data_IF_715878246737
#
_entry.id   IF_715878246737
#
_cell.length_a   1.000
_cell.length_b   1.000
_cell.length_c   1.000
_cell.angle_alpha   90.00
_cell.angle_beta   90.00
_cell.angle_gamma   90.00
#
_symmetry.space_group_name_H-M   'P 1'
#
loop_
_entity.id
_entity.type
_entity.pdbx_description
1 polymer ?
#
# COMPACT_ATOMS: atom_id res chain seq x y z
N UNK A 1 -18.52 -36.12 -4.26
CA UNK A 1 -16.89 -35.63 -4.26
C UNK A 1 -16.81 -33.77 -4.62
N UNK A 2 -16.02 -33.46 -3.17
CA UNK A 2 -16.09 -32.17 -3.23
C UNK A 2 -14.58 -31.61 -3.99
N UNK A 3 -14.37 -31.08 -5.03
CA UNK A 3 -13.55 -30.51 -5.92
C UNK A 3 -12.70 -28.78 -5.16
N UNK A 4 -11.66 -29.30 -4.69
CA UNK A 4 -10.94 -27.98 -3.81
C UNK A 4 -10.56 -26.43 -4.73
N UNK A 5 -11.12 -25.93 -5.13
CA UNK A 5 -10.96 -25.03 -5.38
C UNK A 5 -9.96 -24.58 -4.51
N UNK A 6 -8.31 -24.36 -6.04
CA UNK A 6 -6.75 -24.01 -5.27
C UNK A 6 -6.98 -22.38 -5.79
N UNK A 7 -6.99 -21.55 -5.60
CA UNK A 7 -6.80 -20.31 -5.94
C UNK A 7 -5.51 -19.59 -5.49
N UNK A 8 -4.78 -19.43 -6.46
CA UNK A 8 -3.50 -18.58 -6.88
C UNK A 8 -3.36 -17.24 -6.64
N UNK A 9 -2.82 -16.99 -5.74
CA UNK A 9 -1.96 -15.63 -5.65
C UNK A 9 -1.08 -14.83 -5.84
N UNK A 10 -0.35 -13.64 -6.63
CA UNK A 10 0.79 -13.32 -6.65
C UNK A 10 0.90 -12.06 -5.95
N UNK A 11 1.60 -11.80 -4.84
CA UNK A 11 1.58 -10.85 -4.18
C UNK A 11 3.44 -9.90 -5.02
N UNK A 12 2.56 -8.23 -4.82
CA UNK A 12 4.25 -6.91 -5.39
C UNK A 12 3.93 -6.43 -4.08
N UNK A 13 5.22 -7.05 -3.44
CA UNK A 13 5.86 -5.95 -2.36
C UNK A 13 7.29 -4.98 -2.80
N UNK A 14 7.03 -3.73 -2.98
CA UNK A 14 7.73 -2.72 -3.18
C UNK A 14 7.06 -1.42 -3.13
N UNK A 15 7.88 -0.42 -2.98
CA UNK A 15 7.95 1.12 -2.71
C UNK A 15 8.20 1.88 -3.33
N UNK A 16 8.59 3.58 -3.06
CA UNK A 16 8.96 4.58 -4.04
C UNK A 16 10.36 4.65 -4.64
N UNK A 17 10.82 3.47 -4.22
CA UNK A 17 12.46 3.04 -5.04
C UNK A 17 13.25 4.26 -4.19
N UNK A 18 13.98 4.48 -4.78
CA UNK A 18 15.29 5.96 -4.46
C UNK A 18 14.17 7.25 -4.20
N UNK A 19 13.33 7.72 -4.73
CA UNK A 19 12.24 8.95 -4.68
C UNK A 19 12.09 9.28 -3.07
N UNK A 20 10.79 7.98 -2.20
CA UNK A 20 11.11 7.97 -0.77
C UNK A 20 12.30 8.49 -0.33
N UNK A 21 12.93 7.64 -0.50
CA UNK A 21 14.42 7.91 0.20
C UNK A 21 15.37 9.42 -0.02
N UNK A 22 15.31 9.90 -1.10
CA UNK A 22 15.71 11.00 -1.32
C UNK A 22 15.10 11.60 -0.92
N UNK A 23 13.63 12.13 -0.71
CA UNK A 23 12.86 13.10 0.34
C UNK A 23 13.08 12.96 1.50
N UNK A 24 13.14 11.58 2.23
CA UNK A 24 13.94 11.09 3.66
C UNK A 24 15.13 11.62 3.70
N UNK A 25 16.23 11.51 3.11
CA UNK A 25 17.13 12.54 3.47
C UNK A 25 17.56 13.79 3.62
N UNK A 26 16.71 14.45 2.34
CA UNK A 26 16.58 15.86 2.44
C UNK A 26 15.95 16.41 3.89
N UNK A 27 14.68 15.75 4.79
CA UNK A 27 14.26 16.00 5.26
C UNK A 27 15.01 15.65 6.52
N UNK A 28 16.42 14.41 6.77
CA UNK A 28 16.80 13.93 7.96
C UNK A 28 17.99 14.64 7.89
N UNK A 29 18.51 15.48 6.96
CA UNK A 29 19.70 16.17 7.14
C UNK A 29 20.16 16.93 7.68
N UNK A 30 19.66 17.23 9.06
CA UNK A 30 20.37 17.88 10.08
C UNK A 30 19.76 17.47 11.08
N UNK A 31 18.90 16.64 11.54
CA UNK A 31 18.26 15.86 12.13
C UNK A 31 17.57 14.70 12.29
N UNK A 32 17.95 13.71 12.88
CA UNK A 32 17.38 12.10 12.30
C UNK A 32 15.65 12.40 12.32
N UNK A 33 15.07 12.96 13.38
CA UNK A 33 13.89 13.41 13.50
C UNK A 33 12.72 14.23 13.62
N UNK A 34 12.79 15.40 12.57
CA UNK A 34 12.47 16.90 12.60
C UNK A 34 11.33 16.55 13.03
N UNK A 35 10.96 17.81 13.29
CA UNK A 35 9.31 18.13 13.44
C UNK A 35 9.29 19.28 12.63
N UNK A 36 8.22 18.83 12.09
CA UNK A 36 7.44 20.01 10.88
C UNK A 36 6.23 20.56 11.91
N UNK A 37 5.95 21.79 12.11
CA UNK A 37 5.36 22.24 12.89
C UNK A 37 3.34 22.20 11.87
N UNK A 38 2.29 22.48 12.25
CA UNK A 38 1.26 21.92 11.30
C UNK A 38 0.83 23.56 10.67
N UNK A 39 0.94 24.45 11.38
CA UNK A 39 1.07 26.17 10.66
C UNK A 39 2.34 26.33 9.70
N UNK A 40 3.53 25.23 9.59
CA UNK A 40 4.81 25.63 8.92
C UNK A 40 4.20 25.81 7.21
N UNK A 41 5.02 26.36 6.56
CA UNK A 41 4.66 26.46 4.94
C UNK A 41 5.60 25.32 4.46
N UNK A 42 6.78 24.46 5.49
CA UNK A 42 7.51 23.17 5.08
C UNK A 42 6.80 21.99 4.99
N UNK A 43 5.74 22.36 5.90
CA UNK A 43 4.69 21.04 5.76
C UNK A 43 3.73 20.90 4.54
N UNK A 44 3.43 21.84 3.49
CA UNK A 44 2.44 22.00 2.85
C UNK A 44 4.05 21.26 1.46
N UNK A 45 4.71 21.76 1.36
CA UNK A 45 5.94 20.89 0.34
C UNK A 45 6.22 19.69 0.77
N UNK A 46 6.65 19.70 1.71
CA UNK A 46 6.73 17.58 1.96
C UNK A 46 5.63 16.66 1.94
N UNK A 47 4.54 17.34 2.37
CA UNK A 47 3.34 16.88 2.40
C UNK A 47 2.86 16.78 0.86
N UNK A 48 3.69 17.69 0.04
CA UNK A 48 3.27 17.19 -1.64
C UNK A 48 4.19 16.42 -2.25
N UNK A 49 5.76 16.42 -1.75
CA UNK A 49 6.82 15.33 -2.28
C UNK A 49 5.86 14.16 -1.38
N UNK A 50 5.52 13.69 -0.59
CA UNK A 50 5.45 12.91 -0.05
C UNK A 50 4.41 12.30 -0.67
N UNK A 51 2.98 13.02 -1.04
CA UNK A 51 2.44 12.37 -1.85
C UNK A 51 2.74 11.86 -2.94
N UNK A 52 3.29 12.67 -3.84
CA UNK A 52 4.22 12.00 -5.31
C UNK A 52 4.76 11.00 -5.07
N UNK A 53 5.46 10.85 -3.67
CA UNK A 53 5.62 9.48 -3.78
C UNK A 53 5.03 7.76 -3.14
N UNK A 54 4.34 8.23 -2.78
CA UNK A 54 2.82 7.90 -2.61
C UNK A 54 2.43 6.95 -3.86
N UNK A 55 2.07 7.85 -4.64
CA UNK A 55 1.47 7.94 -5.68
C UNK A 55 2.25 7.44 -6.93
N UNK A 56 3.67 7.28 -6.78
CA UNK A 56 4.51 6.97 -7.76
C UNK A 56 4.77 5.15 -6.92
N UNK A 57 4.41 5.29 -5.63
CA UNK A 57 4.74 3.47 -5.46
C UNK A 57 3.33 3.00 -6.02
N UNK A 58 2.28 3.42 -5.91
CA UNK A 58 1.33 2.87 -6.78
C UNK A 58 1.13 2.13 -7.77
N UNK A 59 1.72 3.25 -8.72
CA UNK A 59 2.09 3.04 -9.69
C UNK A 59 3.24 2.09 -10.09
N UNK A 60 4.16 2.00 -9.30
CA UNK A 60 5.62 0.87 -9.58
C UNK A 60 4.69 -0.15 -9.50
N UNK A 61 3.46 -0.35 -8.14
CA UNK A 61 3.00 -1.55 -8.10
C UNK A 61 2.39 -2.59 -8.82
N UNK A 62 1.27 -1.70 -9.60
CA UNK A 62 0.67 -1.86 -10.98
C UNK A 62 1.65 -1.94 -12.14
N UNK A 63 2.70 -1.41 -12.25
CA UNK A 63 3.51 -1.59 -13.28
C UNK A 63 4.20 -3.03 -13.16
N UNK A 64 4.87 -3.37 -12.11
CA UNK A 64 5.45 -4.32 -11.64
C UNK A 64 4.23 -6.04 -11.96
N UNK A 65 2.84 -5.65 -11.00
CA UNK A 65 2.06 -6.30 -11.55
C UNK A 65 1.56 -6.83 -12.85
N UNK A 66 1.54 -5.88 -13.49
CA UNK A 66 0.87 -5.93 -14.95
C UNK A 66 2.10 -6.70 -15.54
N UNK A 67 3.61 -6.44 -15.39
CA UNK A 67 4.49 -7.10 -15.65
C UNK A 67 4.71 -8.86 -15.36
N UNK A 68 4.08 -9.07 -14.33
CA UNK A 68 4.23 -10.42 -13.79
C UNK A 68 2.83 -10.96 -14.26
N UNK A 69 1.55 -10.73 -14.69
CA UNK A 69 0.81 -10.78 -15.83
C UNK A 69 1.36 -11.72 -16.75
N UNK A 70 1.82 -10.85 -17.38
CA UNK A 70 2.62 -11.18 -19.04
C UNK A 70 3.49 -11.81 -18.94
N UNK A 71 4.28 -12.23 -17.88
CA UNK A 71 5.08 -13.44 -17.60
C UNK A 71 4.15 -14.55 -17.39
N UNK A 72 3.35 -14.56 -16.37
CA UNK A 72 2.48 -15.96 -16.15
C UNK A 72 1.85 -16.13 -17.02
N UNK A 73 0.69 -15.24 -18.24
CA UNK A 73 -0.13 -15.14 -19.13
C UNK A 73 0.43 -14.41 -20.25
N UNK A 74 1.41 -15.20 -21.11
CA UNK A 74 1.80 -14.36 -22.09
C UNK A 74 0.61 -14.81 -23.31
N UNK A 75 0.08 -13.54 -23.84
CA UNK A 75 -0.56 -13.76 -24.81
C UNK A 75 -0.06 -14.42 -26.00
N UNK A 76 -0.82 -15.53 -26.31
CA UNK A 76 -0.43 -16.56 -27.55
C UNK A 76 -0.74 -15.65 -28.71
N UNK A 77 -0.08 -15.75 -29.86
CA UNK A 77 -0.65 -15.53 -31.83
C UNK A 77 -1.37 -16.36 -31.71
N UNK A 78 -1.65 -17.24 -31.39
CA UNK A 78 -2.30 -19.03 -31.66
C UNK A 78 -4.17 -19.16 -31.73
N UNK A 79 -4.34 -18.07 -30.01
CA UNK A 79 -5.49 -18.02 -29.52
C UNK A 79 -6.86 -17.44 -30.39
N UNK A 80 -6.93 -18.00 -31.47
CA UNK A 80 -8.09 -17.92 -32.46
C UNK A 80 -9.52 -19.00 -32.05
N UNK A 81 -8.96 -19.58 -31.31
CA UNK A 81 -10.19 -20.99 -30.59
C UNK A 81 -11.44 -20.00 -30.15
N UNK A 82 -11.53 -19.00 -29.74
CA UNK A 82 -12.78 -18.88 -29.05
C UNK A 82 -12.99 -19.19 -27.94
N UNK A 83 -12.19 -19.63 -26.67
CA UNK A 83 -12.42 -20.71 -25.72
C UNK A 83 -12.02 -19.33 -24.70
N UNK A 84 -12.96 -19.61 -23.94
CA UNK A 84 -12.47 -18.79 -22.68
C UNK A 84 -10.58 -18.91 -21.74
N UNK A 85 -10.08 -18.02 -21.66
CA UNK A 85 -8.95 -18.46 -21.35
C UNK A 85 -8.87 -18.34 -20.10
N UNK A 86 -7.82 -18.69 -19.32
CA UNK A 86 -8.13 -19.11 -18.02
C UNK A 86 -7.88 -17.23 -17.49
N UNK A 87 -9.31 -17.17 -17.16
CA UNK A 87 -9.48 -16.11 -16.53
C UNK A 87 -9.02 -15.09 -15.71
N UNK A 88 -8.63 -14.02 -16.04
CA UNK A 88 -8.03 -12.53 -15.55
C UNK A 88 -7.56 -12.84 -14.39
N UNK A 89 -5.84 -12.55 -14.00
CA UNK A 89 -5.35 -11.94 -13.28
C UNK A 89 -5.83 -10.38 -12.94
N UNK A 90 -6.41 -10.32 -12.04
CA UNK A 90 -7.21 -8.72 -11.16
C UNK A 90 -5.98 -8.92 -10.21
N UNK A 91 -6.28 -7.42 -9.91
CA UNK A 91 -6.15 -6.47 -8.47
C UNK A 91 -6.75 -6.91 -7.62
N UNK A 92 -6.75 -7.88 -6.32
CA UNK A 92 -7.51 -7.68 -5.66
C UNK A 92 -7.25 -6.47 -4.38
N UNK A 93 -6.22 -5.91 -4.05
CA UNK A 93 -5.96 -5.03 -3.30
C UNK A 93 -4.60 -4.81 -3.41
N UNK A 94 -4.76 -3.02 -3.12
CA UNK A 94 -3.48 -2.26 -3.09
C UNK A 94 -3.30 -1.51 -1.64
N UNK A 95 -2.26 -1.34 -0.81
CA UNK A 95 -2.52 -1.40 0.35
C UNK A 95 -0.79 -0.22 1.02
N UNK A 96 -1.03 0.91 1.05
CA UNK A 96 0.19 1.84 1.51
C UNK A 96 0.43 1.38 2.60
N UNK A 97 1.89 1.02 3.65
CA UNK A 97 1.96 0.77 4.64
C UNK A 97 3.34 1.60 5.23
N UNK A 98 3.83 2.80 4.69
CA UNK A 98 4.46 4.05 4.86
C UNK A 98 3.87 5.12 4.71
N UNK A 99 3.18 5.92 5.44
CA UNK A 99 2.38 7.04 4.98
C UNK A 99 2.15 8.00 5.92
N UNK A 100 2.27 9.17 5.93
CA UNK A 100 1.46 9.92 6.68
C UNK A 100 0.07 10.58 6.25
N UNK A 101 -0.89 10.39 6.93
CA UNK A 101 -2.75 10.80 6.59
C UNK A 101 -2.79 11.67 7.24
N UNK A 102 -3.90 12.72 6.62
CA UNK A 102 -4.97 13.57 8.16
C UNK A 102 -5.85 12.58 8.71
N UNK A 103 -6.35 12.18 9.71
CA UNK A 103 -7.16 12.23 10.62
C UNK A 103 -7.65 12.64 11.04
N UNK A 104 -9.34 12.31 12.01
CA UNK A 104 -9.90 13.46 12.86
C UNK A 104 -10.42 11.92 14.19
N UNK A 105 -10.13 12.02 15.17
CA UNK A 105 -9.93 11.48 16.25
C UNK A 105 -10.82 11.80 17.57
N UNK A 106 -11.52 11.31 18.35
CA UNK A 106 -11.72 12.03 19.44
C UNK A 106 -10.67 11.34 20.56
N UNK A 107 -10.33 12.58 20.98
CA UNK A 107 -9.62 12.60 22.01
C UNK A 107 -9.97 13.08 23.67
N UNK A 108 -9.74 12.82 24.59
CA UNK A 108 -10.21 13.49 25.89
C UNK A 108 -11.81 13.99 25.66
N UNK A 109 -12.74 13.45 24.81
CA UNK A 109 -13.98 13.73 24.26
C UNK A 109 -14.03 15.01 23.46
N UNK A 110 -12.95 15.48 22.78
CA UNK A 110 -12.96 16.43 21.60
C UNK A 110 -12.24 15.87 21.04
N UNK A 111 -12.96 16.14 19.22
CA UNK A 111 -12.74 16.15 17.72
C UNK A 111 -11.55 16.83 17.51
N UNK A 112 -10.29 16.32 17.72
CA UNK A 112 -9.03 16.62 17.03
C UNK A 112 -8.67 16.39 15.62
N UNK A 113 -8.26 17.53 15.10
CA UNK A 113 -7.23 16.38 13.28
C UNK A 113 -6.12 16.49 13.54
N UNK A 114 -5.64 15.50 13.24
CA UNK A 114 -4.22 14.87 13.34
C UNK A 114 -3.24 14.56 12.30
N UNK A 115 -1.86 14.03 12.09
CA UNK A 115 -1.49 13.12 11.38
C UNK A 115 -1.64 12.18 11.78
N UNK A 116 -1.69 11.06 10.82
CA UNK A 116 -1.53 9.57 11.33
C UNK A 116 -0.22 9.35 10.60
N UNK A 117 1.11 8.89 11.21
CA UNK A 117 1.98 8.46 10.81
C UNK A 117 2.07 6.69 10.97
N UNK A 118 1.99 5.74 9.27
CA UNK A 118 2.07 4.78 9.69
C UNK A 118 3.73 4.28 8.83
N UNK A 119 4.29 3.87 9.97
CA UNK A 119 5.48 2.83 9.45
C UNK A 119 5.58 1.34 9.85
N UNK A 120 5.27 0.81 8.42
CA UNK A 120 4.78 -0.39 8.21
C UNK A 120 4.09 -1.26 8.85
N UNK A 121 2.61 -0.19 9.18
CA UNK A 121 1.40 -0.80 9.82
C UNK A 121 0.55 0.12 8.45
N UNK A 122 -0.23 -0.76 8.21
CA UNK A 122 -1.01 -0.75 7.04
C UNK A 122 -2.31 0.14 7.53
N UNK A 123 -3.19 1.04 6.89
CA UNK A 123 -4.54 1.19 7.17
C UNK A 123 -5.70 0.33 7.41
N UNK A 124 -6.28 0.22 8.55
CA UNK A 124 -7.86 -0.70 8.56
C UNK A 124 -8.96 -0.44 7.65
N UNK A 125 -9.13 0.32 6.63
CA UNK A 125 -10.57 0.81 5.99
C UNK A 125 -10.57 -0.61 4.73
N UNK A 126 -10.42 -1.51 5.21
CA UNK A 126 -10.96 -2.82 4.72
C UNK A 126 -10.33 -4.08 4.53
N UNK A 127 -10.14 -4.78 3.39
CA UNK A 127 -9.17 -6.41 3.19
C UNK A 127 -8.04 -5.68 3.27
N UNK A 128 -7.04 -5.99 3.86
CA UNK A 128 -5.95 -5.82 4.25
C UNK A 128 -4.68 -7.27 4.24
N UNK A 129 -3.53 -7.17 3.43
CA UNK A 129 -2.75 -8.24 3.50
C UNK A 129 -1.77 -8.23 4.53
N UNK A 130 -1.80 -9.35 5.15
CA UNK A 130 -0.56 -9.63 6.51
C UNK A 130 0.43 -10.19 5.72
N UNK A 131 1.35 -9.21 4.98
CA UNK A 131 2.46 -10.11 4.35
C UNK A 131 3.64 -10.94 5.39
N UNK A 132 3.92 -11.89 5.26
CA UNK A 132 4.95 -12.96 6.23
C UNK A 132 6.25 -12.97 5.49
N UNK A 133 6.94 -13.14 6.42
CA UNK A 133 8.58 -13.38 5.39
C UNK A 133 8.82 -14.06 4.07
N UNK A 134 9.69 -14.28 3.40
CA UNK A 134 9.70 -15.07 2.56
C UNK A 134 9.78 -16.40 2.67
N UNK A 135 8.91 -16.77 2.23
CA UNK A 135 8.67 -18.53 2.53
C UNK A 135 7.54 -19.33 4.09
N UNK A 136 7.22 -17.87 4.10
CA UNK A 136 6.06 -18.04 5.59
C UNK A 136 4.41 -17.70 4.97
N UNK A 137 3.29 -18.21 5.11
CA UNK A 137 1.84 -17.70 4.97
C UNK A 137 1.80 -15.80 4.83
N UNK A 138 1.56 -15.74 4.43
CA UNK A 138 0.74 -14.06 4.24
C UNK A 138 -1.07 -14.45 4.38
N UNK A 139 -1.73 -13.77 4.82
CA UNK A 139 -3.23 -13.26 5.08
C UNK A 139 -3.51 -12.16 4.29
N UNK A 140 -4.93 -12.09 4.17
CA UNK A 140 -6.24 -11.02 4.05
C UNK A 140 -6.59 -11.32 5.04
N UNK A 141 -6.71 -10.09 5.83
CA UNK A 141 -7.00 -9.77 6.84
C UNK A 141 -8.65 -9.05 7.19
N UNK A 142 -9.57 -9.16 7.47
CA UNK A 142 -10.97 -7.91 7.81
C UNK A 142 -10.62 -7.16 9.26
N UNK A 143 -10.24 -5.85 9.27
CA UNK A 143 -10.19 -5.46 10.21
C UNK A 143 -11.91 -5.04 10.85
N UNK A 144 -11.82 -5.69 12.21
CA UNK A 144 -13.00 -5.42 12.74
C UNK A 144 -13.19 -3.93 14.11
N UNK A 145 -12.35 -3.56 14.20
CA UNK A 145 -12.11 -2.59 15.41
C UNK A 145 -13.04 -1.21 14.49
N UNK A 146 -13.32 0.03 15.09
CA UNK A 146 -13.82 0.96 14.91
C UNK A 146 -12.97 2.07 14.32
N UNK A 147 -12.03 1.62 14.61
CA UNK A 147 -10.11 3.01 14.39
C UNK A 147 -10.40 4.28 15.04
N UNK A 148 -11.27 3.91 16.06
CA UNK A 148 -11.45 5.08 17.21
C UNK A 148 -10.83 4.68 18.55
N UNK A 149 -10.74 3.54 18.86
CA UNK A 149 -9.97 2.95 19.97
C UNK A 149 -9.62 1.58 20.03
N UNK A 150 -8.66 1.94 20.04
CA UNK A 150 -6.98 0.85 20.13
C UNK A 150 -7.73 0.07 21.58
N UNK A 151 -7.78 -0.72 22.22
CA UNK A 151 -8.24 -1.15 23.59
C UNK A 151 -6.56 -2.05 23.50
#
# INVERSE_FOLDING_TARGET
MFTRLMLFATKVHTGSRGLGASILTDQTRTESNPYIPPDSPQLSVYLAEHDYAVQWARANRDLVAHRVKECLLPTSESDQSGEPQPSDLCKIVDVTHNSATPHSLIVDNELKNLWLHRKGAAPSTGITPCPGSRGHFSWLLEPTGDGQYNG
#
